data_IF_568151450735
#
_entry.id   IF_568151450735
#
_cell.length_a   1.000
_cell.length_b   1.000
_cell.length_c   1.000
_cell.angle_alpha   90.00
_cell.angle_beta   90.00
_cell.angle_gamma   90.00
#
_symmetry.space_group_name_H-M   'P 1'
#
loop_
_entity.id
_entity.type
_entity.pdbx_description
1 polymer ?
#
# COMPACT_ATOMS: atom_id res chain seq x y z
N UNK A 1 14.84 6.86 -4.13
CA UNK A 1 15.84 7.10 -3.51
C UNK A 1 16.02 5.58 -2.84
N UNK A 2 17.47 5.85 -1.76
CA UNK A 2 18.10 4.47 -0.77
C UNK A 2 17.24 4.54 0.08
N UNK A 3 16.60 3.30 0.10
CA UNK A 3 15.52 2.84 0.88
C UNK A 3 16.75 2.40 2.53
N UNK A 4 17.87 2.80 2.77
CA UNK A 4 19.08 2.20 3.43
C UNK A 4 18.72 1.86 4.98
N UNK A 5 17.95 2.72 5.44
CA UNK A 5 17.19 2.48 6.93
C UNK A 5 15.70 2.50 7.14
N UNK A 6 14.75 2.00 6.89
CA UNK A 6 13.77 2.06 7.07
C UNK A 6 13.57 0.80 8.01
N UNK A 7 13.14 0.79 9.60
CA UNK A 7 12.72 0.21 10.68
C UNK A 7 11.46 -1.00 10.13
N UNK A 8 11.54 -2.27 10.75
CA UNK A 8 10.26 -2.86 10.28
C UNK A 8 9.14 -2.75 11.17
N UNK A 9 9.14 -1.50 11.51
CA UNK A 9 8.19 -0.80 12.84
C UNK A 9 7.72 0.27 11.51
N UNK A 10 8.88 0.86 10.56
CA UNK A 10 8.65 2.01 9.64
C UNK A 10 7.59 1.21 8.59
N UNK A 11 8.15 0.16 7.88
CA UNK A 11 7.49 -0.75 6.67
C UNK A 11 5.91 -1.36 7.35
N UNK A 12 5.92 -1.93 8.49
CA UNK A 12 4.19 -1.75 9.00
C UNK A 12 3.76 -0.57 9.37
N UNK A 13 4.15 0.23 9.67
CA UNK A 13 3.48 1.51 9.52
C UNK A 13 3.12 1.83 7.93
N UNK A 14 3.81 2.13 7.06
CA UNK A 14 3.55 2.14 5.70
C UNK A 14 2.20 1.59 5.30
N UNK A 15 2.82 -0.31 5.50
CA UNK A 15 1.76 -1.08 5.19
C UNK A 15 0.36 -0.58 5.88
N UNK A 16 0.07 -0.48 6.45
CA UNK A 16 -1.10 -0.14 7.28
C UNK A 16 -1.71 1.48 6.73
N UNK A 17 -1.29 2.15 6.49
CA UNK A 17 -1.18 3.21 5.67
C UNK A 17 -1.85 3.02 4.30
N UNK A 18 -1.24 2.34 3.62
CA UNK A 18 -1.31 2.41 2.45
C UNK A 18 -3.06 1.20 2.08
N UNK A 19 -3.05 0.38 3.23
CA UNK A 19 -4.23 -0.54 3.14
C UNK A 19 -5.60 1.01 3.83
N UNK A 20 -5.27 1.89 4.29
CA UNK A 20 -5.97 2.60 5.14
C UNK A 20 -6.55 3.52 3.98
N UNK A 21 -5.61 3.99 3.39
CA UNK A 21 -6.22 4.90 1.31
C UNK A 21 -6.76 3.99 0.69
N UNK A 22 -5.99 3.21 0.14
CA UNK A 22 -7.13 1.89 -0.16
C UNK A 22 -8.26 1.71 0.05
N UNK A 23 -8.88 1.51 1.44
CA UNK A 23 -10.41 1.36 2.05
C UNK A 23 -10.91 2.70 1.81
N UNK A 24 -10.01 4.06 2.02
CA UNK A 24 -11.35 5.13 1.77
C UNK A 24 -11.56 5.49 0.31
N UNK A 25 -10.72 4.95 -0.63
CA UNK A 25 -10.61 5.03 -2.24
C UNK A 25 -12.20 4.22 -2.42
N UNK A 26 -12.45 3.24 -1.85
CA UNK A 26 -12.96 1.90 -2.32
C UNK A 26 -14.69 2.14 -1.48
N UNK A 27 -14.58 3.12 -0.84
CA UNK A 27 -15.38 3.79 0.17
C UNK A 27 -15.97 4.68 -0.02
N UNK A 28 -15.14 5.75 -1.12
CA UNK A 28 -15.45 7.00 -1.55
C UNK A 28 -16.26 6.45 -3.24
N UNK A 29 -15.64 5.70 -3.91
CA UNK A 29 -15.91 4.88 -4.61
C UNK A 29 -17.58 4.51 -4.51
N UNK A 30 -17.79 4.05 -3.57
CA UNK A 30 -19.34 2.76 -3.29
C UNK A 30 -20.33 4.50 -2.89
N UNK A 31 -19.83 5.09 -2.81
CA UNK A 31 -20.82 6.89 -2.53
C UNK A 31 -20.81 7.05 -3.80
N UNK A 32 -19.99 7.55 -4.35
CA UNK A 32 -19.65 8.45 -5.92
C UNK A 32 -19.72 7.40 -6.81
N UNK A 33 -20.75 7.50 -7.67
CA UNK A 33 -21.09 6.48 -8.80
C UNK A 33 -20.07 7.34 -10.11
N UNK A 34 -20.02 8.43 -9.88
CA UNK A 34 -19.63 8.97 -11.07
C UNK A 34 -18.09 8.96 -11.27
N UNK A 35 -17.43 8.95 -10.00
CA UNK A 35 -15.66 8.66 -10.38
C UNK A 35 -15.46 7.28 -9.62
N UNK A 36 -16.42 6.57 -9.43
CA UNK A 36 -16.10 5.11 -8.87
C UNK A 36 -15.53 4.35 -9.86
N UNK A 37 -15.00 4.33 -10.84
CA UNK A 37 -14.01 3.51 -11.53
C UNK A 37 -12.70 4.09 -11.34
N UNK A 38 -12.65 4.94 -11.98
CA UNK A 38 -11.41 5.93 -11.26
C UNK A 38 -10.85 5.70 -9.82
N UNK A 39 -11.82 5.69 -8.88
CA UNK A 39 -11.30 5.80 -7.41
C UNK A 39 -10.78 3.98 -7.27
N UNK A 40 -11.49 3.07 -7.86
CA UNK A 40 -11.00 1.97 -7.49
C UNK A 40 -10.08 1.50 -8.36
N UNK A 41 -9.35 2.02 -9.59
CA UNK A 41 -8.42 1.75 -10.17
C UNK A 41 -7.08 2.46 -9.72
N UNK A 42 -7.46 3.92 -8.87
CA UNK A 42 -6.39 4.43 -7.65
C UNK A 42 -5.60 3.22 -6.73
N UNK A 43 -7.06 2.71 -5.86
CA UNK A 43 -6.84 1.52 -5.28
C UNK A 43 -6.67 0.66 -5.44
N UNK A 44 -6.69 -0.08 -6.48
CA UNK A 44 -6.10 -1.00 -6.97
C UNK A 44 -4.78 -1.12 -7.07
N UNK A 45 -4.33 -0.34 -7.91
CA UNK A 45 -3.12 0.33 -8.56
C UNK A 45 -1.96 0.57 -6.79
N UNK A 46 -2.94 1.20 -6.32
CA UNK A 46 -1.76 1.10 -4.47
C UNK A 46 -1.71 -0.51 -3.55
N UNK A 47 -2.53 -0.80 -3.82
CA UNK A 47 -2.51 -2.21 -3.34
C UNK A 47 -1.41 -3.37 -4.23
N UNK A 48 -1.82 -3.27 -5.62
CA UNK A 48 -0.66 -4.14 -6.71
C UNK A 48 0.51 -3.60 -6.36
N UNK A 49 0.81 -2.42 -6.02
CA UNK A 49 2.30 -1.76 -6.21
C UNK A 49 2.58 -2.49 -4.82
N UNK A 50 1.88 -1.38 -3.91
CA UNK A 50 2.32 -1.84 -2.21
C UNK A 50 2.34 -3.25 -1.97
N UNK A 51 1.79 -4.46 -2.61
CA UNK A 51 2.28 -5.46 -2.48
C UNK A 51 3.62 -6.27 -2.61
N UNK A 52 3.90 -5.24 -4.00
CA UNK A 52 5.11 -5.96 -4.03
C UNK A 52 6.76 -5.34 -3.48
N UNK A 53 6.36 -4.15 -2.97
CA UNK A 53 7.27 -3.56 -2.12
C UNK A 53 7.40 -3.78 -0.25
N UNK A 54 6.07 -4.50 -0.16
CA UNK A 54 5.95 -4.55 1.17
C UNK A 54 6.40 -6.54 0.94
N UNK A 55 6.52 -7.42 -0.15
CA UNK A 55 7.39 -8.51 -0.43
C UNK A 55 8.61 -8.48 -0.05
N UNK A 56 8.99 -7.44 -1.22
CA UNK A 56 10.13 -7.33 -1.15
C UNK A 56 11.11 -6.54 0.10
N UNK A 57 10.67 -5.97 0.85
CA UNK A 57 10.95 -4.94 2.29
C UNK A 57 11.15 -6.67 3.57
N UNK A 58 10.17 -7.57 3.30
CA UNK A 58 9.87 -8.53 3.96
C UNK A 58 10.93 -9.97 3.85
N UNK A 59 11.34 -9.83 2.26
CA UNK A 59 12.17 -11.18 1.71
C UNK A 59 14.00 -10.24 2.40
N UNK A 60 14.20 -8.87 2.15
CA UNK A 60 15.35 -8.16 2.89
C UNK A 60 15.02 -8.40 4.18
N UNK A 61 14.19 -8.44 5.01
CA UNK A 61 14.06 -8.58 6.98
C UNK A 61 15.18 -9.90 6.70
N UNK A 62 14.16 -11.16 6.12
CA UNK A 62 14.28 -12.65 6.03
C UNK A 62 16.12 -12.88 6.14
N UNK A 63 16.94 -11.35 4.45
CA UNK A 63 18.35 -12.10 4.62
C UNK A 63 18.92 -11.64 5.69
N UNK A 64 18.53 -10.36 6.21
CA UNK A 64 19.50 -10.36 7.67
C UNK A 64 19.50 -10.45 9.26
N UNK A 65 18.87 -11.73 9.06
CA UNK A 65 18.58 -12.81 10.34
C UNK A 65 19.49 -14.17 10.09
#
# INVERSE_FOLDING_TARGET
>A
MSYDVMDKYDTATLACESMNWASTLIHLARQNKHHADTLLDIAHYLLDDGQIEFAKMADEFKQQL
#
